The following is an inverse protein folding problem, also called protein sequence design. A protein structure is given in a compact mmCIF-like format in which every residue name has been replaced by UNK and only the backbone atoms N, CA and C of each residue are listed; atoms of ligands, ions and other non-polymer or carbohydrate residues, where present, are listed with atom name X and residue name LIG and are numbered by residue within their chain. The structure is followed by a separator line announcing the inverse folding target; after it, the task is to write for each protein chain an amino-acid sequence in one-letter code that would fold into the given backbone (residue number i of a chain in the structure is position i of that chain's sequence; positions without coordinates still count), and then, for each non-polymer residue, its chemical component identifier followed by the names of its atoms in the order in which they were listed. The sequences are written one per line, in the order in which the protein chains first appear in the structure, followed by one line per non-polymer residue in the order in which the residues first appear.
data_IF_173898127499
#
_entry.id   IF_173898127499
#
_cell.length_a   1.000
_cell.length_b   1.000
_cell.length_c   1.000
_cell.angle_alpha   90.00
_cell.angle_beta   90.00
_cell.angle_gamma   90.00
#
_symmetry.space_group_name_H-M   'P 1'
#
loop_
_entity.id
_entity.type
_entity.pdbx_description
1 polymer ?
#
# COMPACT_ATOMS: atom_id res chain seq x y z
N UNK A 1 21.13 -31.64 8.04
CA UNK A 1 20.41 -31.24 6.82
C UNK A 1 20.83 -30.25 6.38
N UNK A 2 21.14 -30.06 5.47
CA UNK A 2 21.94 -29.04 4.31
C UNK A 2 20.83 -27.88 4.52
N UNK A 3 21.27 -26.61 5.37
CA UNK A 3 20.41 -25.36 4.92
C UNK A 3 21.06 -24.86 2.93
N UNK A 4 19.70 -24.71 2.77
CA UNK A 4 19.55 -24.09 1.39
C UNK A 4 19.63 -22.65 1.67
N UNK A 5 20.40 -22.29 1.68
CA UNK A 5 20.92 -20.47 1.09
C UNK A 5 20.09 -20.44 -0.01
N UNK A 6 18.86 -20.11 -0.12
CA UNK A 6 18.27 -19.55 -1.73
C UNK A 6 19.20 -18.41 -1.52
N UNK A 7 19.58 -18.20 -2.62
CA UNK A 7 20.89 -17.04 -3.96
C UNK A 7 19.68 -16.21 -3.68
N UNK A 8 19.36 -14.89 -3.10
CA UNK A 8 18.78 -13.56 -3.56
C UNK A 8 18.28 -13.75 -4.47
N UNK A 9 16.82 -13.84 -4.50
CA UNK A 9 16.27 -13.39 -6.20
C UNK A 9 16.71 -12.22 -6.15
N UNK A 10 17.38 -11.81 -7.26
CA UNK A 10 17.74 -10.77 -8.79
C UNK A 10 16.33 -9.92 -8.30
N UNK A 11 16.75 -8.87 -7.79
CA UNK A 11 15.09 -7.69 -7.99
C UNK A 11 14.71 -8.09 -9.58
N UNK A 12 13.58 -8.15 -9.91
CA UNK A 12 12.80 -7.72 -11.01
C UNK A 12 12.75 -6.73 -12.24
N UNK A 13 12.36 -5.51 -11.24
CA UNK A 13 12.46 -4.01 -11.65
C UNK A 13 13.49 -3.29 -11.13
N UNK A 14 13.97 -2.29 -11.88
CA UNK A 14 14.74 -1.11 -10.88
C UNK A 14 13.97 -0.11 -9.74
N UNK A 15 12.63 -0.44 -9.78
CA UNK A 15 11.64 0.20 -8.80
C UNK A 15 12.05 0.10 -7.52
N UNK A 16 12.00 1.49 -7.02
CA UNK A 16 12.69 1.60 -5.81
C UNK A 16 10.99 2.73 -5.17
N UNK A 17 10.53 1.69 -3.76
CA UNK A 17 9.56 2.11 -3.26
C UNK A 17 9.58 1.91 -1.62
N UNK A 18 9.09 3.30 -1.32
CA UNK A 18 9.20 3.53 0.80
C UNK A 18 7.45 3.54 1.09
N UNK A 19 6.94 2.89 1.98
CA UNK A 19 5.94 2.72 2.85
C UNK A 19 6.19 4.18 3.85
N UNK A 20 5.15 4.82 3.92
CA UNK A 20 5.77 5.80 4.78
C UNK A 20 4.27 6.23 5.29
N UNK A 21 3.85 5.56 6.82
CA UNK A 21 2.51 5.70 7.15
C UNK A 21 2.21 4.73 8.49
N UNK A 22 1.11 3.89 8.37
CA UNK A 22 0.68 3.11 9.16
C UNK A 22 1.33 1.91 9.50
N UNK A 23 1.36 1.42 10.59
CA UNK A 23 2.06 -0.24 10.83
C UNK A 23 0.47 -0.70 11.97
N UNK A 24 -0.13 -1.77 11.63
CA UNK A 24 -0.97 -2.36 12.63
C UNK A 24 -0.98 -3.86 12.74
N UNK A 25 -1.77 -4.52 14.29
CA UNK A 25 -1.04 -5.75 13.99
C UNK A 25 -2.82 -5.92 14.11
N UNK A 26 -2.89 -7.34 13.48
CA UNK A 26 -4.38 -8.09 13.31
C UNK A 26 -4.45 -8.84 13.63
N UNK A 27 -5.55 -9.04 15.10
CA UNK A 27 -5.81 -10.01 16.44
C UNK A 27 -6.88 -10.60 15.75
N UNK A 28 -6.62 -11.89 15.78
CA UNK A 28 -7.36 -13.14 15.25
C UNK A 28 -7.55 -13.62 17.06
N UNK A 29 -8.48 -13.15 17.87
CA UNK A 29 -9.03 -13.59 18.56
C UNK A 29 -9.17 -15.39 18.94
N UNK A 30 -9.99 -15.51 17.60
CA UNK A 30 -10.72 -16.96 17.42
C UNK A 30 -9.54 -17.89 17.30
N UNK A 31 -8.26 -17.42 16.51
CA UNK A 31 -7.12 -18.32 16.72
C UNK A 31 -5.75 -18.33 17.85
N UNK A 32 -6.49 -16.97 18.04
CA UNK A 32 -5.12 -16.41 19.83
C UNK A 32 -4.18 -16.42 18.99
N UNK A 33 -4.08 -15.67 17.99
CA UNK A 33 -2.77 -15.10 16.96
C UNK A 33 -2.72 -13.62 16.28
N UNK A 34 -1.68 -13.59 16.31
CA UNK A 34 -1.76 -11.86 15.35
C UNK A 34 -0.99 -12.17 14.22
N UNK A 35 -1.23 -10.81 13.01
CA UNK A 35 -0.74 -10.99 12.19
C UNK A 35 -0.07 -9.78 11.65
N UNK A 36 0.78 -9.48 11.12
CA UNK A 36 1.40 -7.84 10.57
C UNK A 36 0.80 -7.37 9.52
N UNK A 37 0.02 -5.94 10.27
CA UNK A 37 -1.06 -5.34 8.92
C UNK A 37 -0.12 -4.12 8.80
N UNK A 38 -1.45 -3.35 8.21
CA UNK A 38 -0.98 -1.86 7.95
C UNK A 38 -0.51 -1.60 6.64
N UNK A 39 -1.52 -0.76 5.54
CA UNK A 39 -0.96 -0.85 4.37
C UNK A 39 0.13 -0.22 4.09
N UNK A 40 0.71 0.93 4.60
CA UNK A 40 2.63 1.07 4.04
C UNK A 40 3.47 -0.14 4.48
N UNK A 41 2.69 -0.69 5.66
CA UNK A 41 3.83 -2.24 5.85
C UNK A 41 3.74 -3.09 4.53
N UNK A 42 2.37 -3.50 4.56
CA UNK A 42 2.10 -4.21 3.58
C UNK A 42 2.87 -4.08 2.39
N UNK A 43 2.17 -2.71 1.54
CA UNK A 43 2.89 -2.54 0.78
C UNK A 43 4.29 -2.31 0.09
N UNK A 44 5.30 -1.95 1.56
CA UNK A 44 6.66 -2.56 1.48
C UNK A 44 7.01 -3.82 0.97
N UNK A 45 6.27 -4.53 2.33
CA UNK A 45 6.29 -6.02 2.04
C UNK A 45 6.12 -6.39 0.53
N UNK A 46 5.27 -6.44 0.04
CA UNK A 46 4.88 -6.74 -1.17
C UNK A 46 5.04 -6.22 -2.36
N UNK A 47 5.77 -5.04 -2.53
CA UNK A 47 6.66 -4.62 -3.30
C UNK A 47 8.46 -5.09 -3.01
N UNK A 48 8.65 -5.72 -2.32
CA UNK A 48 10.03 -6.68 -2.13
C UNK A 48 9.66 -7.97 -2.69
N UNK A 49 8.54 -8.39 -2.45
CA UNK A 49 7.70 -9.78 -3.06
C UNK A 49 7.65 -10.02 -4.60
N UNK A 50 7.36 -8.55 -4.91
CA UNK A 50 6.89 -8.49 -6.72
C UNK A 50 8.10 -8.16 -7.25
N UNK A 51 9.30 -7.76 -6.54
CA UNK A 51 10.94 -7.62 -7.58
C UNK A 51 11.01 -6.23 -7.23
N UNK A 52 10.74 -5.47 -6.41
CA UNK A 52 11.41 -4.30 -6.37
C UNK A 52 12.87 -4.56 -6.02
N UNK A 53 13.90 -3.50 -6.59
CA UNK A 53 14.83 -3.45 -6.28
C UNK A 53 15.27 -3.30 -5.29
N UNK A 54 14.66 -1.89 -4.44
CA UNK A 54 14.55 -1.54 -3.19
C UNK A 54 13.24 -1.06 -2.48
N UNK A 55 13.11 -1.78 -1.42
CA UNK A 55 11.70 -1.48 -0.50
C UNK A 55 12.37 -0.89 0.97
N UNK A 56 11.70 0.29 1.22
CA UNK A 56 12.07 0.39 2.70
C UNK A 56 10.05 0.92 3.39
N UNK A 57 10.40 1.06 4.79
CA UNK A 57 9.25 1.36 5.80
C UNK A 57 9.40 2.52 6.33
N UNK A 58 8.89 3.93 6.47
CA UNK A 58 8.88 5.13 7.81
C UNK A 58 7.90 5.02 7.74
N UNK A 59 8.23 4.89 9.56
CA UNK A 59 6.63 4.76 10.61
C UNK A 59 7.24 5.00 12.06
N UNK A 60 6.19 5.21 12.93
CA UNK A 60 6.54 5.29 13.87
C UNK A 60 6.05 3.98 14.88
N UNK A 61 6.90 3.12 15.58
CA UNK A 61 6.79 1.74 16.32
C UNK A 61 6.18 2.34 17.67
N UNK A 62 5.27 1.50 18.21
CA UNK A 62 4.85 1.55 19.83
C UNK A 62 6.42 0.55 20.37
N UNK A 63 6.56 0.30 21.81
CA UNK A 63 7.30 -0.59 22.50
C UNK A 63 6.86 -1.58 22.98
N UNK A 64 5.74 -2.49 22.24
CA UNK A 64 5.02 -3.40 22.74
C UNK A 64 5.55 -4.34 22.12
N UNK A 65 5.12 -6.15 22.13
CA UNK A 65 4.76 -7.45 21.43
C UNK A 65 4.46 -7.13 20.03
N UNK A 66 3.81 -6.05 19.50
CA UNK A 66 2.91 -6.05 18.29
C UNK A 66 3.77 -5.33 17.40
N UNK A 67 4.67 -3.91 18.13
CA UNK A 67 5.60 -3.54 17.46
C UNK A 67 6.79 -4.43 16.94
N UNK A 68 7.43 -5.30 17.81
CA UNK A 68 8.03 -6.57 17.80
C UNK A 68 7.89 -7.30 16.53
N UNK A 69 6.62 -7.65 16.49
CA UNK A 69 6.31 -8.98 16.01
C UNK A 69 6.29 -7.99 14.45
N UNK A 70 5.89 -6.58 13.96
CA UNK A 70 6.23 -6.16 12.51
C UNK A 70 7.43 -5.57 12.07
N UNK A 71 8.52 -5.04 13.42
CA UNK A 71 10.00 -4.96 13.01
C UNK A 71 10.87 -5.86 12.58
N UNK A 72 10.30 -7.12 13.29
CA UNK A 72 10.92 -8.81 12.58
C UNK A 72 10.54 -9.10 11.31
N UNK A 73 8.89 -9.18 11.17
CA UNK A 73 8.76 -9.26 9.77
C UNK A 73 9.62 -8.56 8.72
N UNK A 74 9.50 -6.97 8.61
CA UNK A 74 10.52 -6.15 7.87
C UNK A 74 12.03 -6.72 7.76
N UNK A 75 12.43 -6.90 8.89
CA UNK A 75 13.44 -7.22 8.88
C UNK A 75 13.53 -8.65 8.21
N UNK A 76 12.79 -9.68 8.35
CA UNK A 76 12.99 -11.06 7.71
C UNK A 76 12.94 -11.17 5.93
N UNK A 77 11.76 -9.84 5.91
CA UNK A 77 11.86 -9.27 4.18
C UNK A 77 12.73 -8.50 3.68
N UNK A 78 13.75 -8.30 4.31
CA UNK A 78 14.67 -7.41 3.77
C UNK A 78 14.43 -6.27 3.87
N UNK A 79 12.89 -5.84 4.03
CA UNK A 79 12.45 -3.76 3.76
C UNK A 79 13.80 -3.09 4.91
N UNK A 80 13.96 -1.95 4.38
CA UNK A 80 14.99 -1.27 5.43
C UNK A 80 13.94 -0.32 6.50
N UNK A 81 13.89 -0.24 7.32
CA UNK A 81 13.36 0.82 8.52
C UNK A 81 14.28 1.60 9.38
N UNK A 82 15.30 2.41 8.83
CA UNK A 82 16.54 3.13 8.90
C UNK A 82 15.95 4.49 9.20
N UNK A 83 14.76 4.87 8.82
CA UNK A 83 13.87 5.92 8.86
C UNK A 83 12.66 6.01 9.86
N UNK A 84 12.57 4.82 10.53
CA UNK A 84 11.65 4.21 11.49
C UNK A 84 11.75 5.03 13.06
N UNK A 85 10.88 5.14 13.62
CA UNK A 85 11.29 5.53 15.40
C UNK A 85 10.73 4.65 15.78
N UNK A 86 10.91 4.32 17.46
CA UNK A 86 10.25 4.09 18.53
C UNK A 86 10.38 4.80 19.31
N UNK A 87 8.47 4.61 20.10
CA UNK A 87 7.89 5.42 20.69
C UNK A 87 7.35 4.92 21.95
N UNK A 88 7.81 5.67 23.27
CA UNK A 88 6.96 4.83 24.28
C UNK A 88 5.05 4.99 24.48
N UNK A 89 4.09 3.89 24.19
CA UNK A 89 3.26 3.23 24.19
C UNK A 89 3.12 2.30 22.82
N UNK A 90 1.67 2.08 22.91
CA UNK A 90 0.65 1.07 22.51
C UNK A 90 1.28 1.03 20.94
N UNK A 91 1.51 0.17 20.19
CA UNK A 91 1.52 -0.14 18.63
C UNK A 91 -0.28 -0.23 18.10
N UNK A 92 -0.43 0.23 16.92
CA UNK A 92 -1.54 -0.03 16.44
C UNK A 92 -2.04 -1.44 16.30
N UNK A 93 -3.22 -1.43 16.65
CA UNK A 93 -4.20 -2.70 16.24
C UNK A 93 -5.17 -2.49 16.03
N UNK A 94 -5.88 -3.79 15.09
CA UNK A 94 -7.39 -4.16 15.17
C UNK A 94 -7.82 -5.58 15.20
N UNK A 95 -8.57 -5.83 16.54
CA UNK A 95 -9.22 -6.71 16.78
C UNK A 95 -10.26 -7.84 15.52
N UNK A 96 -10.35 -8.85 15.35
CA UNK A 96 -10.70 -9.37 14.44
C UNK A 96 -11.07 -10.40 15.15
N UNK A 97 -12.54 -10.84 14.53
CA UNK A 97 -12.97 -12.48 14.44
C UNK A 97 -14.12 -12.72 13.65
N UNK A 98 -14.15 -13.91 13.24
CA UNK A 98 -15.32 -14.72 12.34
C UNK A 98 -16.85 -15.05 12.74
N UNK A 99 -17.66 -14.17 12.02
CA UNK A 99 -18.98 -14.41 12.69
C UNK A 99 -19.74 -15.14 11.30
N UNK A 100 -20.45 -16.25 11.41
CA UNK A 100 -21.02 -17.36 9.91
C UNK A 100 -19.73 -16.97 8.90
N UNK A 101 -18.56 -17.05 9.09
CA UNK A 101 -17.89 -16.80 7.74
C UNK A 101 -17.22 -15.62 7.36
N UNK A 102 -17.53 -14.45 7.69
CA UNK A 102 -17.50 -13.20 7.65
C UNK A 102 -16.69 -12.34 8.67
N UNK A 103 -15.61 -11.75 8.50
CA UNK A 103 -14.94 -10.63 9.21
C UNK A 103 -15.99 -9.69 10.52
N UNK A 104 -16.13 -10.04 11.58
CA UNK A 104 -16.16 -8.32 12.26
C UNK A 104 -15.07 -8.02 13.01
N UNK A 105 -15.33 -6.84 12.98
CA UNK A 105 -14.15 -5.76 13.64
C UNK A 105 -14.81 -5.74 15.22
N UNK A 106 -14.15 -6.03 16.06
CA UNK A 106 -14.50 -6.12 17.56
C UNK A 106 -14.45 -4.49 17.88
N UNK A 107 -12.28 -4.02 17.89
CA UNK A 107 -12.14 -3.24 18.74
C UNK A 107 -11.07 -2.42 17.52
N UNK A 108 -10.39 -1.31 18.17
CA UNK A 108 -9.39 -0.91 17.48
C UNK A 108 -8.58 0.48 18.09
N UNK A 109 -7.50 0.74 18.07
CA UNK A 109 -6.88 1.41 19.15
C UNK A 109 -6.39 2.96 17.77
N UNK A 110 -6.91 2.60 17.32
CA UNK A 110 -7.09 3.94 16.16
C UNK A 110 -5.45 4.83 16.06
N UNK A 111 -4.05 3.59 15.58
CA UNK A 111 -3.13 3.51 15.29
C UNK A 111 -2.09 3.54 16.20
N UNK A 112 -2.87 3.59 17.41
CA UNK A 112 -1.98 3.89 19.12
C UNK A 112 -1.45 5.05 19.04
N UNK A 113 0.18 4.77 19.24
CA UNK A 113 1.05 5.25 19.63
C UNK A 113 1.29 6.53 18.16
N UNK A 114 0.78 5.80 17.40
CA UNK A 114 1.14 6.56 15.93
C UNK A 114 0.29 7.29 15.66
N UNK A 115 -1.24 7.31 15.76
CA UNK A 115 -2.46 8.06 15.93
C UNK A 115 -2.27 9.30 16.91
N UNK A 116 -1.72 9.16 17.80
CA UNK A 116 -1.70 10.33 18.69
C UNK A 116 -0.38 11.37 18.59
N UNK A 117 0.69 10.60 17.82
CA UNK A 117 1.80 11.84 17.43
C UNK A 117 2.10 12.16 16.03
N UNK A 118 1.63 13.30 15.69
CA UNK A 118 1.97 13.63 14.32
C UNK A 118 3.19 12.91 13.74
N UNK A 119 3.33 12.81 12.58
CA UNK A 119 4.73 13.25 11.53
C UNK A 119 4.80 14.55 11.04
N UNK A 120 6.17 14.79 11.44
CA UNK A 120 6.63 15.98 10.52
C UNK A 120 7.87 15.80 10.08
N UNK A 121 8.15 16.06 8.82
CA UNK A 121 8.95 15.47 8.02
C UNK A 121 9.60 17.10 7.94
N UNK A 122 11.12 16.59 7.98
CA UNK A 122 12.34 17.54 7.91
C UNK A 122 12.76 18.00 6.46
N UNK A 123 13.79 18.13 6.68
CA UNK A 123 15.15 18.65 5.19
C UNK A 123 15.29 17.03 4.59
N UNK A 124 16.24 16.15 6.22
CA UNK A 124 16.47 14.96 6.13
C UNK A 124 15.93 13.80 5.78
N UNK A 125 15.01 13.89 6.02
CA UNK A 125 13.71 13.03 5.42
C UNK A 125 13.09 13.15 4.19
N UNK A 126 12.94 14.29 3.69
CA UNK A 126 12.62 14.96 2.23
C UNK A 126 13.99 14.07 1.36
N UNK A 127 15.21 14.55 1.63
CA UNK A 127 16.38 14.39 1.32
C UNK A 127 16.67 12.42 1.39
N UNK A 128 16.29 11.85 2.08
CA UNK A 128 16.33 10.38 1.94
C UNK A 128 15.40 9.74 1.00
N UNK A 129 13.82 10.30 1.47
CA UNK A 129 12.86 10.07 0.79
C UNK A 129 12.98 10.19 -0.85
N UNK A 130 13.81 11.24 -1.77
CA UNK A 130 14.34 11.75 -2.84
C UNK A 130 15.36 10.24 -3.26
N UNK A 131 15.50 9.28 -2.40
CA UNK A 131 16.26 7.88 -3.33
C UNK A 131 14.93 7.40 -3.37
N UNK A 132 13.65 7.17 -3.61
CA UNK A 132 13.01 6.20 -4.00
C UNK A 132 12.21 6.33 -4.76
N UNK A 133 11.96 5.82 -5.86
CA UNK A 133 10.84 6.07 -6.67
C UNK A 133 9.44 6.56 -7.10
N UNK A 134 8.94 6.12 -5.65
CA UNK A 134 8.06 6.63 -5.09
C UNK A 134 7.52 6.23 -4.28
N UNK A 135 6.56 7.30 -3.17
CA UNK A 135 6.33 7.22 -1.55
C UNK A 135 4.83 7.00 -1.37
N UNK A 136 4.79 5.30 -0.98
CA UNK A 136 3.14 5.09 -0.83
C UNK A 136 2.71 5.23 0.80
N UNK A 137 1.56 6.14 0.57
CA UNK A 137 0.75 6.28 1.84
C UNK A 137 -0.59 5.76 1.90
N UNK A 138 -1.64 6.03 3.11
CA UNK A 138 -2.98 5.57 2.80
C UNK A 138 -3.49 6.25 3.89
N UNK A 139 -5.17 6.37 3.48
CA UNK A 139 -5.87 6.42 4.52
C UNK A 139 -5.68 6.25 5.98
N UNK A 140 -5.69 6.19 6.97
CA UNK A 140 -5.45 5.66 8.26
C UNK A 140 -3.50 5.96 8.87
N UNK A 141 -2.87 6.38 7.86
CA UNK A 141 -1.52 6.82 8.09
C UNK A 141 -1.52 7.77 8.72
N UNK A 142 -2.50 8.84 8.69
CA UNK A 142 -2.23 10.44 10.04
C UNK A 142 -1.20 10.91 9.10
N UNK A 143 -0.96 11.11 7.63
CA UNK A 143 0.54 11.82 7.13
C UNK A 143 -0.08 12.62 6.21
N UNK A 144 -1.41 13.21 6.10
CA UNK A 144 -2.14 13.81 4.86
C UNK A 144 -1.64 15.55 4.71
N UNK A 145 -0.98 16.01 6.14
CA UNK A 145 -0.68 17.40 6.46
C UNK A 145 0.56 17.30 6.08
N UNK A 146 1.76 16.48 5.80
CA UNK A 146 3.06 15.92 5.16
C UNK A 146 3.52 15.58 3.33
N UNK A 147 2.05 15.18 2.68
CA UNK A 147 2.19 15.04 1.63
C UNK A 147 2.69 16.28 0.15
N UNK A 148 2.08 17.20 1.01
CA UNK A 148 2.30 18.68 0.29
C UNK A 148 4.20 18.92 0.04
N UNK A 149 4.68 18.45 1.23
CA UNK A 149 6.39 18.56 1.35
C UNK A 149 6.88 17.84 0.28
N UNK A 150 6.42 16.25 0.15
CA UNK A 150 6.87 15.22 -0.39
C UNK A 150 6.67 15.81 -2.16
N UNK A 151 5.59 15.92 -2.41
CA UNK A 151 5.03 16.43 -3.75
C UNK A 151 5.62 17.63 -4.19
N UNK A 152 5.98 18.96 -3.37
CA UNK A 152 6.71 19.96 -3.31
C UNK A 152 8.72 19.29 -4.38
N UNK A 153 8.46 18.77 -3.22
CA UNK A 153 10.14 17.78 -2.99
C UNK A 153 10.40 17.46 -4.11
N UNK A 154 9.45 17.16 -5.54
CA UNK A 154 9.23 16.58 -6.59
C UNK A 154 9.20 14.96 -6.67
N UNK A 155 9.04 14.59 -5.53
CA UNK A 155 8.58 13.30 -5.00
C UNK A 155 7.47 12.83 -5.54
N UNK A 156 7.24 11.25 -6.40
CA UNK A 156 6.13 10.97 -6.74
C UNK A 156 5.14 10.04 -5.22
N UNK A 157 4.05 10.62 -5.38
CA UNK A 157 2.69 10.13 -3.98
C UNK A 157 2.20 9.28 -4.40
N UNK A 158 2.43 8.04 -4.15
CA UNK A 158 1.31 6.95 -4.07
C UNK A 158 0.51 7.05 -2.73
N UNK A 159 -1.19 6.98 -3.39
CA UNK A 159 -2.13 7.14 -1.74
C UNK A 159 -3.53 6.05 -1.82
N UNK A 160 -3.36 5.41 -0.84
CA UNK A 160 -4.88 4.88 -0.81
C UNK A 160 -5.61 4.87 -0.19
N UNK A 161 -6.95 5.42 -0.40
CA UNK A 161 -8.09 6.36 -0.20
C UNK A 161 -8.97 5.19 0.49
N UNK A 162 -8.94 4.35 0.62
CA UNK A 162 -9.92 3.06 1.14
C UNK A 162 -10.96 3.15 0.08
N UNK A 163 -11.74 2.95 0.99
CA UNK A 163 -13.32 2.11 0.36
C UNK A 163 -14.34 3.51 0.81
N UNK A 164 -14.04 4.50 2.33
CA UNK A 164 -14.96 5.09 3.00
C UNK A 164 -14.03 6.70 2.92
N UNK A 165 -13.60 6.90 2.15
CA UNK A 165 -13.03 8.25 1.97
C UNK A 165 -13.93 9.42 1.80
N UNK A 166 -14.60 10.63 2.30
CA UNK A 166 -15.14 11.36 1.92
C UNK A 166 -14.97 11.95 1.19
N UNK A 167 -15.84 12.66 0.12
CA UNK A 167 -15.56 14.24 -0.55
C UNK A 167 -14.73 15.05 -0.32
N UNK A 168 -14.57 15.75 0.66
CA UNK A 168 -14.06 16.48 1.45
C UNK A 168 -12.65 16.00 1.76
N UNK A 169 -12.37 14.93 2.21
CA UNK A 169 -10.58 14.10 2.25
C UNK A 169 -10.09 14.05 1.01
N UNK A 170 -11.35 13.67 -0.17
CA UNK A 170 -10.18 14.02 -1.12
C UNK A 170 -10.13 15.10 -1.93
N UNK A 171 -11.06 16.09 -1.70
CA UNK A 171 -10.17 17.50 -2.45
C UNK A 171 -8.96 18.26 -1.26
N UNK A 172 -8.96 17.59 -0.37
CA UNK A 172 -7.85 18.04 0.24
C UNK A 172 -6.77 17.59 0.27
N UNK A 173 -6.90 15.85 0.25
CA UNK A 173 -5.49 14.93 -0.18
C UNK A 173 -5.21 14.95 -1.51
N UNK A 174 -5.89 14.47 -2.13
CA UNK A 174 -5.72 14.53 -3.97
C UNK A 174 -4.59 15.17 -4.29
N UNK A 175 -4.75 16.71 -4.70
CA UNK A 175 -3.81 17.62 -4.98
C UNK A 175 -2.73 17.20 -4.99
N UNK A 176 -2.12 16.70 -3.65
CA UNK A 176 -0.73 15.70 -3.30
C UNK A 176 -0.54 14.68 -3.60
N UNK A 177 -1.35 14.04 -4.67
CA UNK A 177 -0.87 12.41 -4.71
C UNK A 177 -0.35 12.71 -6.19
N UNK A 178 -0.35 11.44 -6.70
CA UNK A 178 0.33 11.27 -8.04
C UNK A 178 -0.33 10.00 -8.46
N UNK A 179 -0.09 9.24 -7.91
CA UNK A 179 -0.82 7.66 -8.01
C UNK A 179 -1.64 7.37 -6.66
N UNK A 180 -3.47 7.50 -7.18
CA UNK A 180 -4.66 7.25 -6.46
C UNK A 180 -5.20 6.14 -6.34
N UNK A 181 -4.99 4.82 -5.30
CA UNK A 181 -6.08 4.09 -4.79
C UNK A 181 -6.99 4.23 -4.42
N UNK A 182 -8.39 3.63 -4.77
CA UNK A 182 -9.11 3.40 -3.71
C UNK A 182 -10.09 1.74 -3.88
N UNK A 183 -10.77 1.50 -2.77
CA UNK A 183 -11.61 0.40 -3.06
C UNK A 183 -13.15 1.22 -3.93
N UNK A 184 -13.84 0.32 -4.28
CA UNK A 184 -15.16 0.96 -5.25
C UNK A 184 -16.03 -0.47 -5.07
N UNK A 185 -17.11 -0.27 -4.67
CA UNK A 185 -18.39 -0.60 -4.77
C UNK A 185 -19.73 -0.26 -5.52
N UNK A 186 -19.82 -0.70 -6.68
CA UNK A 186 -20.74 -0.16 -7.55
C UNK A 186 -20.73 -0.41 -9.26
N UNK A 187 -20.95 -0.06 -9.76
CA UNK A 187 -21.36 0.09 -11.58
C UNK A 187 -19.97 0.35 -11.87
N UNK A 188 -19.80 -0.31 -13.32
CA UNK A 188 -18.40 0.09 -14.10
C UNK A 188 -18.82 1.79 -14.35
N UNK A 189 -19.81 1.92 -14.38
CA UNK A 189 -20.26 3.92 -14.82
C UNK A 189 -19.69 4.65 -13.63
N UNK A 190 -20.17 4.59 -12.37
CA UNK A 190 -19.83 4.52 -11.37
C UNK A 190 -18.81 4.95 -10.77
N UNK A 191 -18.00 3.73 -11.19
CA UNK A 191 -16.21 3.52 -11.04
C UNK A 191 -15.60 4.59 -11.68
N UNK A 192 -16.25 4.49 -13.27
CA UNK A 192 -15.15 6.01 -14.09
C UNK A 192 -15.54 6.93 -13.78
N UNK A 193 -16.88 7.07 -13.52
CA UNK A 193 -17.03 8.53 -13.39
C UNK A 193 -16.09 9.00 -11.93
N UNK A 194 -16.22 8.44 -10.92
CA UNK A 194 -15.09 8.34 -9.74
C UNK A 194 -13.87 8.70 -10.26
N UNK A 195 -13.37 8.09 -10.68
CA UNK A 195 -11.80 7.92 -11.19
C UNK A 195 -11.41 9.44 -11.81
N UNK A 196 -12.39 9.75 -12.97
CA UNK A 196 -12.26 11.19 -13.59
C UNK A 196 -11.99 11.92 -13.05
N UNK A 197 -13.08 12.24 -11.68
CA UNK A 197 -13.23 13.09 -10.53
C UNK A 197 -11.88 13.40 -10.18
N UNK A 198 -11.50 11.84 -9.40
CA UNK A 198 -10.59 12.17 -8.55
C UNK A 198 -8.82 12.00 -9.06
N UNK A 199 -8.73 12.01 -10.80
CA UNK A 199 -7.86 12.48 -11.62
C UNK A 199 -7.85 14.23 -11.88
N UNK A 200 -9.05 15.04 -11.91
CA UNK A 200 -9.23 16.17 -11.75
C UNK A 200 -8.96 17.04 -10.78
N UNK A 201 -8.50 16.09 -9.63
CA UNK A 201 -8.21 16.56 -8.39
C UNK A 201 -6.45 16.78 -8.33
N UNK A 202 -5.84 16.15 -9.20
CA UNK A 202 -4.60 16.15 -9.12
C UNK A 202 -3.65 15.22 -9.34
N UNK A 203 -4.05 13.29 -9.34
CA UNK A 203 -3.42 11.79 -9.39
C UNK A 203 -3.17 12.40 -10.97
N UNK A 204 -2.26 11.39 -11.75
CA UNK A 204 -1.73 11.03 -13.11
C UNK A 204 -2.27 9.70 -13.33
N UNK A 205 -2.49 9.04 -12.54
CA UNK A 205 -3.47 7.60 -12.13
C UNK A 205 -4.17 7.83 -11.11
N UNK A 206 -5.22 6.92 -11.68
CA UNK A 206 -6.28 6.90 -10.49
C UNK A 206 -6.68 5.59 -11.13
N UNK A 207 -6.93 4.35 -9.97
CA UNK A 207 -7.28 2.88 -9.82
C UNK A 207 -8.56 2.70 -8.82
N UNK A 208 -9.92 2.13 -8.89
CA UNK A 208 -10.03 1.16 -8.30
C UNK A 208 -10.43 0.19 -8.46
N UNK A 209 -10.18 -0.44 -7.08
CA UNK A 209 -9.79 -2.52 -6.91
C UNK A 209 -11.58 -2.68 -6.58
N UNK A 210 -12.07 -3.70 -7.03
CA UNK A 210 -13.16 -4.07 -7.19
C UNK A 210 -13.70 -5.36 -6.63
N UNK A 211 -12.92 -6.05 -6.12
CA UNK A 211 -12.98 -7.45 -5.81
C UNK A 211 -13.12 -8.26 -6.52
N UNK A 212 -13.48 -9.52 -6.62
CA UNK A 212 -13.93 -10.55 -7.58
C UNK A 212 -14.33 -9.74 -8.52
N UNK A 213 -14.71 -8.63 -9.26
CA UNK A 213 -14.89 -8.08 -10.34
C UNK A 213 -13.80 -7.19 -11.17
N UNK A 214 -12.25 -7.14 -10.71
CA UNK A 214 -10.90 -6.91 -10.68
C UNK A 214 -10.72 -5.83 -10.31
N UNK A 215 -10.33 -4.98 -11.69
CA UNK A 215 -9.88 -3.34 -11.39
C UNK A 215 -10.24 -2.82 -12.50
N UNK A 216 -10.43 -1.22 -12.15
CA UNK A 216 -10.46 -0.29 -13.34
C UNK A 216 -9.35 1.36 -13.12
N UNK A 217 -8.64 1.51 -14.23
CA UNK A 217 -7.64 2.20 -14.04
C UNK A 217 -7.96 3.59 -14.93
N UNK A 218 -7.61 4.94 -14.79
CA UNK A 218 -7.63 5.80 -15.44
C UNK A 218 -6.71 6.91 -15.78
N UNK A 219 -6.35 6.78 -16.34
CA UNK A 219 -4.89 7.51 -16.48
C UNK A 219 -4.82 8.91 -17.01
N UNK A 220 -6.28 9.87 -17.01
CA UNK A 220 -6.23 10.98 -17.18
C UNK A 220 -6.65 11.08 -18.75
N UNK A 221 -6.85 10.22 -19.77
CA UNK A 221 -6.75 9.70 -21.14
C UNK A 221 -8.02 8.92 -21.32
N UNK A 222 -7.67 7.57 -20.67
CA UNK A 222 -8.11 6.21 -21.31
C UNK A 222 -8.61 5.31 -19.93
N UNK A 223 -9.55 4.39 -20.03
CA UNK A 223 -9.72 3.46 -19.30
C UNK A 223 -9.16 2.34 -19.54
N UNK A 224 -8.69 1.69 -18.47
CA UNK A 224 -8.33 0.34 -18.63
C UNK A 224 -9.03 -0.53 -17.47
N UNK A 225 -8.95 -1.57 -17.90
CA UNK A 225 -9.47 -2.89 -16.82
C UNK A 225 -9.13 -4.03 -17.05
N UNK A 226 -9.11 -4.53 -15.97
CA UNK A 226 -8.27 -6.06 -15.56
C UNK A 226 -9.51 -6.69 -15.05
N UNK A 227 -9.66 -7.96 -15.39
CA UNK A 227 -10.64 -8.83 -14.34
C UNK A 227 -9.64 -9.60 -13.51
N UNK A 228 -10.31 -9.61 -12.12
CA UNK A 228 -9.59 -10.61 -11.08
C UNK A 228 -9.04 -12.09 -11.71
N UNK A 229 -7.64 -12.25 -11.60
CA UNK A 229 -7.49 -13.88 -11.75
C UNK A 229 -8.07 -14.37 -10.96
N UNK A 230 -8.10 -15.81 -11.37
CA UNK A 230 -9.26 -17.00 -11.20
C UNK A 230 -8.72 -16.93 -9.69
N UNK A 231 -9.45 -17.62 -9.28
CA UNK A 231 -9.03 -18.68 -7.54
C UNK A 231 -9.62 -19.91 -7.01
N UNK A 232 -8.79 -20.93 -7.32
CA UNK A 232 -9.46 -22.68 -7.04
C UNK A 232 -9.98 -21.72 -5.31
N UNK A 233 -9.34 -21.20 -4.72
CA UNK A 233 -10.05 -21.27 -3.65
C UNK A 233 -9.99 -19.88 -2.33
N UNK A 234 -10.72 -19.17 -2.07
CA UNK A 234 -10.00 -18.17 -1.37
C UNK A 234 -9.89 -18.61 0.41
N UNK A 235 -8.49 -18.39 0.55
CA UNK A 235 -8.32 -18.58 2.07
C UNK A 235 -8.75 -17.13 3.02
N UNK A 236 -7.92 -16.23 2.60
CA UNK A 236 -8.45 -14.82 3.00
C UNK A 236 -7.95 -13.38 2.16
N UNK A 237 -8.84 -12.37 1.92
CA UNK A 237 -8.72 -11.44 0.98
C UNK A 237 -7.82 -10.07 1.98
N UNK A 238 -7.65 -10.50 3.16
CA UNK A 238 -6.69 -8.93 3.85
C UNK A 238 -5.62 -8.92 2.80
N UNK A 239 -4.86 -7.92 2.64
CA UNK A 239 -3.89 -7.51 1.77
C UNK A 239 -3.89 -7.63 0.67
N UNK A 240 -4.97 -8.27 0.01
CA UNK A 240 -5.36 -8.45 -1.57
C UNK A 240 -5.16 -6.37 -2.26
N UNK A 241 -5.94 -5.96 -1.86
CA UNK A 241 -5.66 -4.11 -2.19
C UNK A 241 -4.37 -3.80 -2.13
N UNK A 242 -3.72 -4.07 -1.09
CA UNK A 242 -2.43 -3.60 -0.39
C UNK A 242 -1.17 -4.29 -1.72
N UNK A 243 -1.25 -5.63 -1.79
CA UNK A 243 -0.57 -6.66 -2.85
C UNK A 243 -1.34 -5.96 -4.58
N UNK A 244 -1.99 -5.46 -4.52
CA UNK A 244 -2.41 -5.09 -6.31
C UNK A 244 -1.68 -3.83 -6.52
N UNK A 245 -1.42 -2.79 -5.66
CA UNK A 245 -1.54 -1.51 -5.35
C UNK A 245 0.11 -1.95 -5.21
N UNK A 246 0.74 -2.72 -4.57
CA UNK A 246 2.36 -3.35 -4.42
C UNK A 246 2.56 -3.40 -5.80
N UNK A 247 2.18 -4.49 -6.30
CA UNK A 247 2.99 -5.19 -7.83
C UNK A 247 2.72 -4.14 -8.99
N UNK A 248 1.43 -3.94 -8.81
CA UNK A 248 1.01 -2.26 -9.98
C UNK A 248 2.31 -1.59 -9.71
N UNK A 249 2.61 -1.04 -8.79
CA UNK A 249 3.42 0.12 -8.68
C UNK A 249 4.67 -0.08 -9.27
N UNK A 250 5.37 -1.36 -8.64
CA UNK A 250 6.70 -1.98 -9.07
C UNK A 250 6.83 -2.17 -10.08
N UNK A 251 5.60 -2.99 -11.10
CA UNK A 251 5.75 -3.18 -12.53
C UNK A 251 5.95 -2.10 -13.43
N UNK A 252 4.63 -1.31 -12.86
CA UNK A 252 4.57 -0.13 -14.18
C UNK A 252 5.61 1.26 -14.12
N UNK A 253 6.20 1.59 -12.72
CA UNK A 253 7.57 2.07 -12.57
C UNK A 253 8.68 1.44 -13.23
N UNK A 254 8.53 0.26 -12.84
CA UNK A 254 10.16 -0.38 -13.57
C UNK A 254 9.62 -0.13 -15.31
N UNK A 255 8.67 -0.59 -15.33
CA UNK A 255 8.78 -0.85 -17.10
C UNK A 255 8.54 0.94 -17.67
N UNK A 256 8.38 1.58 -16.99
CA UNK A 256 8.46 2.94 -17.59
C UNK A 256 9.71 3.16 -17.69
N UNK A 257 10.47 3.31 -16.43
CA UNK A 257 12.51 3.52 -16.07
C UNK A 257 13.15 2.61 -17.38
N UNK A 258 12.93 1.24 -17.59
CA UNK A 258 13.12 0.59 -18.83
C UNK A 258 13.08 1.12 -20.13
N UNK A 259 11.79 1.98 -20.18
CA UNK A 259 11.58 2.68 -21.49
C UNK A 259 10.48 2.16 -22.20
N UNK A 260 9.64 1.50 -21.44
CA UNK A 260 8.06 0.97 -22.08
C UNK A 260 7.28 2.02 -22.08
N UNK A 261 6.51 2.20 -23.43
CA UNK A 261 5.63 3.46 -23.68
C UNK A 261 4.65 2.99 -22.40
N UNK A 262 3.61 4.17 -22.03
CA UNK A 262 2.77 4.00 -20.65
C UNK A 262 1.86 3.06 -20.66
N UNK A 263 1.18 3.17 -22.36
CA UNK A 263 -0.21 2.06 -21.94
C UNK A 263 -0.02 0.81 -22.28
N UNK A 264 1.46 -0.06 -22.32
CA UNK A 264 1.66 -1.25 -22.29
C UNK A 264 2.49 -1.60 -21.15
N UNK A 265 3.18 -0.40 -20.70
CA UNK A 265 3.08 -0.79 -18.95
C UNK A 265 2.00 -1.12 -17.93
N UNK A 266 1.24 -0.22 -18.49
CA UNK A 266 -0.04 0.02 -17.65
C UNK A 266 -0.99 -1.21 -17.63
N UNK A 267 -0.94 -1.77 -19.25
CA UNK A 267 -1.38 -3.43 -19.20
C UNK A 267 -1.09 -4.23 -18.67
N UNK A 268 0.47 -4.50 -18.93
CA UNK A 268 1.66 -5.49 -18.65
C UNK A 268 1.09 -5.68 -16.91
N UNK A 269 1.32 -4.65 -16.05
CA UNK A 269 1.55 -3.95 -14.87
C UNK A 269 0.09 -4.74 -14.11
N UNK A 270 -0.99 -4.05 -14.29
CA UNK A 270 -2.36 -4.45 -14.02
C UNK A 270 -2.58 -6.07 -14.15
N UNK A 271 -2.01 -6.86 -15.34
CA UNK A 271 -2.35 -8.24 -14.88
C UNK A 271 -1.45 -8.83 -14.19
N UNK A 272 -0.30 -8.12 -14.71
CA UNK A 272 1.03 -9.14 -13.16
C UNK A 272 0.28 -9.03 -11.81
N UNK A 273 0.10 -7.48 -11.47
CA UNK A 273 -0.57 -7.38 -10.33
C UNK A 273 -1.91 -7.98 -9.83
N UNK A 274 -2.72 -7.96 -10.82
CA UNK A 274 -4.21 -9.21 -10.68
C UNK A 274 -3.41 -10.36 -10.54
N UNK A 275 -2.50 -11.15 -11.14
CA UNK A 275 -1.94 -12.70 -11.19
C UNK A 275 -1.72 -12.82 -9.19
N UNK A 276 -0.63 -11.32 -9.05
CA UNK A 276 -0.05 -11.47 -7.69
C UNK A 276 -0.78 -11.03 -6.69
N UNK A 277 -2.44 -10.53 -6.62
CA UNK A 277 -3.16 -10.13 -5.82
C UNK A 277 -3.78 -11.56 -5.86
N UNK A 278 -4.12 -12.38 -6.50
CA UNK A 278 -4.79 -13.63 -6.09
C UNK A 278 -3.20 -14.53 -5.56
N UNK A 279 -2.47 -14.67 -6.12
CA UNK A 279 -1.54 -15.70 -5.08
C UNK A 279 -1.39 -15.35 -3.66
N UNK A 280 -1.82 -14.14 -3.13
CA UNK A 280 -1.83 -13.71 -1.85
C UNK A 280 -3.41 -13.96 -0.83
N UNK A 281 -4.52 -13.94 -1.65
CA UNK A 281 -5.22 -14.85 -1.26
C UNK A 281 -5.67 -16.18 -1.15
#
# INVERSE_FOLDING_TARGET
MPVHRERGKMSRYSTKLLGFGDNVVDIYDHLKTMYPGGNCVNVSVYGKMAGCEKTAYMGYFGDDDRAELIIDVLGKTGVETVKCKQLHGENGYSRITLKDGDREFLDFNEGGIRGKTPYILDRFDLEYMKGFDVVHSGNYSFTESELHKIKEAGIPVSFDFSDDSTEEYYEKTAPHVTYAFCSFDGTDEEAKEHLKKLTSMGPELAMASRGAKGCILYDGEKFFAQEAAPLEKVKDTLGAGDSLIASFLTGFIGRTKAGMDKETAICESLEEAAAFAAGIC
#
